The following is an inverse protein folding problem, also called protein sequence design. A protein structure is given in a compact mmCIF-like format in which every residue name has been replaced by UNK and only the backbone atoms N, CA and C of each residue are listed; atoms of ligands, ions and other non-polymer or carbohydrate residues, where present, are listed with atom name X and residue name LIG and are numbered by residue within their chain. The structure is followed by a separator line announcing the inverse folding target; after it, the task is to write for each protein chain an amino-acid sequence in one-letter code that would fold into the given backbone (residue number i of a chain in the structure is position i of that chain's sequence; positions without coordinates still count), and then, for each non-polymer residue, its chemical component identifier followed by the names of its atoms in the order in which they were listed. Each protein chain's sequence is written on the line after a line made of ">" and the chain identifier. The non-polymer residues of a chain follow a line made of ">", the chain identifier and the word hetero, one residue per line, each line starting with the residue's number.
data_IF_048816952251
#
_entry.id   IF_048816952251
#
_cell.length_a   1.000
_cell.length_b   1.000
_cell.length_c   1.000
_cell.angle_alpha   90.00
_cell.angle_beta   90.00
_cell.angle_gamma   90.00
#
_symmetry.space_group_name_H-M   'P 1'
#
loop_
_entity.id
_entity.type
_entity.pdbx_description
1 polymer ?
#
# COMPACT_ATOMS: atom_id res chain seq x y z
N UNK A 1 1.43 13.90 -86.40
CA UNK A 1 2.23 12.22 -86.06
C UNK A 1 2.17 11.93 -85.31
N UNK A 2 1.91 10.23 -84.94
CA UNK A 2 2.03 9.17 -86.29
C UNK A 2 1.31 8.14 -85.72
N UNK A 3 0.65 7.45 -86.74
CA UNK A 3 -0.17 5.89 -86.85
C UNK A 3 0.45 5.26 -86.27
N UNK A 4 0.19 3.64 -86.05
CA UNK A 4 -1.63 3.30 -85.94
C UNK A 4 -1.39 1.59 -85.19
N UNK A 5 -2.20 0.86 -85.52
CA UNK A 5 -2.71 -0.44 -85.49
C UNK A 5 -1.96 -1.79 -85.55
N UNK A 6 -2.24 -2.99 -84.83
CA UNK A 6 -2.77 -3.73 -85.08
C UNK A 6 -2.77 -5.43 -84.12
N UNK A 7 -2.84 -6.66 -84.53
CA UNK A 7 -4.53 -7.22 -84.00
C UNK A 7 -4.65 -8.42 -83.52
N UNK A 8 -5.98 -8.75 -82.74
CA UNK A 8 -6.58 -10.11 -83.10
C UNK A 8 -5.87 -11.43 -82.29
N UNK A 9 -6.40 -12.43 -82.01
CA UNK A 9 -7.33 -13.78 -81.95
C UNK A 9 -7.43 -14.30 -81.04
N UNK A 10 -8.74 -15.23 -81.57
CA UNK A 10 -8.58 -16.28 -81.24
C UNK A 10 -9.05 -17.23 -79.86
N UNK A 11 -9.88 -18.25 -79.36
CA UNK A 11 -10.95 -18.74 -80.28
C UNK A 11 -11.55 -19.85 -79.24
N UNK A 12 -12.28 -20.73 -79.61
CA UNK A 12 -12.74 -21.96 -79.17
C UNK A 12 -13.40 -22.21 -77.63
N UNK A 13 -14.10 -23.07 -77.25
CA UNK A 13 -15.91 -23.20 -77.62
C UNK A 13 -16.45 -24.47 -77.35
N UNK A 14 -17.64 -24.73 -76.94
CA UNK A 14 -18.33 -26.08 -76.50
C UNK A 14 -17.63 -26.89 -75.71
N UNK A 15 -18.89 -28.31 -75.20
CA UNK A 15 -20.06 -28.07 -74.87
C UNK A 15 -20.58 -28.62 -73.93
N UNK A 16 -21.76 -28.69 -73.71
CA UNK A 16 -22.65 -28.81 -72.93
C UNK A 16 -23.26 -30.69 -73.23
N UNK A 17 -23.52 -30.98 -71.76
CA UNK A 17 -24.23 -32.80 -71.74
C UNK A 17 -24.93 -32.26 -70.65
N UNK A 18 -26.47 -32.15 -70.35
CA UNK A 18 -27.50 -32.62 -69.26
C UNK A 18 -26.73 -34.17 -69.27
N UNK A 19 -27.50 -34.68 -68.31
CA UNK A 19 -28.55 -34.87 -67.08
C UNK A 19 -28.28 -35.06 -65.96
N UNK A 20 -28.45 -34.90 -64.62
CA UNK A 20 -29.64 -35.62 -63.98
C UNK A 20 -29.62 -36.43 -63.29
N UNK A 21 -30.86 -37.11 -61.89
CA UNK A 21 -30.52 -36.52 -60.51
C UNK A 21 -30.21 -37.98 -59.70
N UNK A 22 -30.16 -37.61 -58.75
CA UNK A 22 -30.86 -37.80 -56.92
C UNK A 22 -30.00 -38.75 -56.44
N UNK A 23 -29.70 -37.85 -55.21
CA UNK A 23 -29.93 -38.97 -53.86
C UNK A 23 -29.59 -38.10 -52.48
N UNK A 24 -30.84 -38.18 -51.60
CA UNK A 24 -30.97 -37.22 -50.28
C UNK A 24 -29.61 -37.61 -49.47
N UNK A 25 -29.14 -36.55 -49.48
CA UNK A 25 -28.34 -36.19 -48.39
C UNK A 25 -28.94 -34.77 -47.98
N UNK A 26 -30.09 -34.75 -47.40
CA UNK A 26 -30.54 -33.54 -46.30
C UNK A 26 -29.32 -33.30 -45.68
N UNK A 27 -28.09 -32.98 -45.99
CA UNK A 27 -27.24 -32.01 -44.97
C UNK A 27 -28.09 -30.70 -44.04
N UNK A 28 -28.42 -31.68 -42.83
CA UNK A 28 -28.96 -30.82 -41.74
C UNK A 28 -28.62 -29.24 -42.05
N UNK A 29 -28.93 -28.43 -42.88
CA UNK A 29 -28.83 -26.88 -42.93
C UNK A 29 -28.30 -26.73 -41.53
N UNK A 30 -27.83 -26.36 -40.85
CA UNK A 30 -27.29 -26.18 -39.47
C UNK A 30 -27.90 -24.70 -39.78
N UNK A 31 -28.73 -24.40 -39.34
CA UNK A 31 -29.54 -23.33 -38.47
C UNK A 31 -28.63 -22.05 -38.24
N UNK A 32 -28.27 -21.25 -39.59
CA UNK A 32 -27.82 -20.40 -38.51
C UNK A 32 -28.43 -19.37 -37.60
N UNK A 33 -29.26 -19.62 -37.12
CA UNK A 33 -29.61 -19.82 -35.40
C UNK A 33 -29.26 -20.14 -34.35
N UNK A 34 -29.46 -21.81 -35.14
CA UNK A 34 -28.34 -22.70 -34.27
C UNK A 34 -27.14 -22.65 -33.80
N UNK A 35 -26.73 -22.60 -34.37
CA UNK A 35 -25.05 -21.92 -34.71
C UNK A 35 -24.77 -20.59 -34.03
N UNK A 36 -25.55 -19.61 -33.91
CA UNK A 36 -25.60 -18.51 -33.00
C UNK A 36 -26.25 -18.54 -31.68
N UNK A 37 -27.03 -19.47 -30.97
CA UNK A 37 -27.77 -19.84 -30.16
C UNK A 37 -26.46 -20.76 -29.31
N UNK A 38 -25.65 -21.73 -30.01
CA UNK A 38 -24.49 -22.10 -29.73
C UNK A 38 -23.63 -21.54 -29.18
N UNK A 39 -23.41 -20.63 -29.93
CA UNK A 39 -21.81 -19.25 -29.93
C UNK A 39 -22.41 -18.52 -28.84
N UNK A 40 -23.87 -18.13 -28.55
CA UNK A 40 -24.49 -17.40 -27.61
C UNK A 40 -24.18 -18.35 -25.96
N UNK A 41 -24.70 -19.53 -26.03
CA UNK A 41 -24.14 -20.41 -24.88
C UNK A 41 -22.83 -20.53 -24.47
N UNK A 42 -22.32 -20.35 -25.53
CA UNK A 42 -20.48 -21.02 -25.50
C UNK A 42 -20.40 -19.43 -24.67
N UNK A 43 -20.51 -18.23 -25.31
CA UNK A 43 -20.12 -16.79 -24.59
C UNK A 43 -20.43 -16.33 -22.97
N UNK A 44 -21.62 -17.20 -22.74
CA UNK A 44 -22.13 -17.22 -21.66
C UNK A 44 -21.35 -17.93 -20.79
N UNK A 45 -21.07 -19.03 -21.30
CA UNK A 45 -20.50 -20.19 -20.42
C UNK A 45 -19.22 -19.57 -20.31
N UNK A 46 -18.47 -19.14 -21.44
CA UNK A 46 -17.29 -18.91 -21.05
C UNK A 46 -16.77 -17.47 -19.91
N UNK A 47 -18.03 -16.35 -20.32
CA UNK A 47 -18.38 -15.26 -19.38
C UNK A 47 -18.20 -15.49 -18.03
N UNK A 48 -18.88 -16.49 -17.59
CA UNK A 48 -19.27 -16.90 -16.56
C UNK A 48 -17.72 -17.55 -15.81
N UNK A 49 -17.32 -18.20 -16.16
CA UNK A 49 -16.19 -18.78 -15.55
C UNK A 49 -15.14 -18.31 -15.92
N UNK A 50 -15.36 -16.87 -16.50
CA UNK A 50 -14.06 -16.25 -16.42
C UNK A 50 -14.81 -15.16 -15.47
N UNK A 51 -15.95 -14.89 -14.67
CA UNK A 51 -16.42 -14.21 -13.60
C UNK A 51 -15.97 -15.20 -12.36
N UNK A 52 -16.07 -16.31 -12.17
CA UNK A 52 -15.29 -16.77 -11.02
C UNK A 52 -13.47 -16.74 -11.23
N UNK A 53 -12.98 -16.91 -12.19
CA UNK A 53 -10.83 -16.99 -12.06
C UNK A 53 -10.98 -14.99 -11.63
N UNK A 54 -11.45 -14.01 -12.05
CA UNK A 54 -11.35 -13.21 -11.26
C UNK A 54 -11.70 -12.45 -9.95
N UNK A 55 -11.95 -13.49 -9.33
CA UNK A 55 -11.47 -13.48 -7.56
C UNK A 55 -10.18 -13.29 -7.33
N UNK A 56 -9.32 -12.29 -8.02
CA UNK A 56 -8.07 -11.52 -7.27
C UNK A 56 -8.64 -10.97 -5.83
N UNK A 57 -7.93 -11.00 -4.74
CA UNK A 57 -8.62 -10.33 -3.76
C UNK A 57 -8.07 -9.41 -3.47
N UNK A 58 -8.09 -8.48 -4.40
CA UNK A 58 -7.87 -7.09 -5.02
C UNK A 58 -9.00 -6.06 -4.99
N UNK A 59 -9.92 -6.68 -5.67
CA UNK A 59 -10.77 -6.07 -5.97
C UNK A 59 -12.11 -5.69 -4.31
N UNK A 60 -12.15 -6.57 -3.71
CA UNK A 60 -12.72 -6.18 -2.36
C UNK A 60 -11.71 -5.02 -0.99
N UNK A 61 -10.37 -4.42 -1.88
CA UNK A 61 -9.66 -3.48 -1.13
C UNK A 61 -10.09 -2.04 -2.09
N UNK A 62 -11.24 -2.41 -3.60
CA UNK A 62 -11.10 -1.29 -4.21
C UNK A 62 -12.33 -0.61 -3.99
N UNK A 63 -13.69 -1.70 -3.76
CA UNK A 63 -14.76 -0.88 -3.12
C UNK A 63 -14.53 -0.04 -1.88
N UNK A 64 -13.47 -0.47 -1.04
CA UNK A 64 -13.21 0.46 0.24
C UNK A 64 -12.59 1.84 -0.10
N UNK A 65 -12.73 2.52 -1.20
CA UNK A 65 -12.13 3.38 -2.04
C UNK A 65 -13.19 4.56 -2.68
N UNK A 66 -14.31 4.24 -1.71
CA UNK A 66 -15.35 5.27 -2.42
C UNK A 66 -15.46 6.22 -0.95
N UNK A 67 -15.08 7.47 -1.42
CA UNK A 67 -14.85 8.48 0.20
C UNK A 67 -16.70 8.94 0.69
N UNK A 68 -17.21 7.68 1.47
CA UNK A 68 -18.05 8.22 2.18
C UNK A 68 -18.35 9.55 2.84
N UNK A 69 -18.90 10.69 2.18
CA UNK A 69 -19.06 11.21 3.01
C UNK A 69 -19.79 11.31 3.97
N UNK A 70 -20.10 10.31 4.75
CA UNK A 70 -20.99 9.60 5.73
C UNK A 70 -20.53 9.19 6.99
N UNK A 71 -19.29 9.59 6.97
CA UNK A 71 -18.68 9.73 8.80
C UNK A 71 -17.81 10.22 8.99
N UNK A 72 -17.92 11.61 8.94
CA UNK A 72 -16.78 12.04 9.85
C UNK A 72 -16.92 11.59 11.43
N UNK A 73 -16.51 10.42 11.30
CA UNK A 73 -16.34 9.59 12.99
C UNK A 73 -14.48 9.37 12.58
N UNK A 74 -13.51 9.95 13.02
CA UNK A 74 -12.45 9.28 12.93
C UNK A 74 -12.56 7.69 13.65
N UNK A 75 -12.97 6.69 13.47
CA UNK A 75 -12.42 5.36 13.91
C UNK A 75 -10.81 5.28 14.31
N UNK A 76 -10.58 6.09 14.92
CA UNK A 76 -9.12 6.00 15.22
C UNK A 76 -8.86 4.22 15.57
N UNK A 77 -8.17 3.58 14.89
CA UNK A 77 -7.40 2.15 15.22
C UNK A 77 -6.86 2.70 16.58
N UNK A 78 -6.99 2.41 17.80
CA UNK A 78 -6.48 2.97 19.25
C UNK A 78 -4.83 2.69 18.74
N UNK A 79 -4.13 3.58 18.40
CA UNK A 79 -2.79 3.85 18.68
C UNK A 79 -2.43 4.00 19.77
N UNK A 80 -2.25 2.90 20.65
CA UNK A 80 -1.50 2.63 21.60
C UNK A 80 -1.32 3.70 22.55
N UNK A 81 -1.36 5.11 22.33
CA UNK A 81 -1.02 6.45 23.04
C UNK A 81 -1.73 6.23 24.34
N UNK A 82 -1.42 7.38 25.12
CA UNK A 82 -2.49 7.53 26.45
C UNK A 82 -3.32 8.20 25.68
N UNK A 83 -3.26 9.52 25.45
CA UNK A 83 -4.07 10.31 24.37
C UNK A 83 -4.20 10.07 23.44
N UNK A 84 -5.31 10.63 23.06
CA UNK A 84 -5.58 10.60 21.00
C UNK A 84 -4.68 12.02 20.54
N UNK A 85 -4.36 11.74 19.81
CA UNK A 85 -3.73 12.57 18.94
C UNK A 85 -4.82 13.87 18.13
N UNK A 86 -5.30 15.08 18.97
CA UNK A 86 -5.60 16.10 18.32
C UNK A 86 -5.72 16.21 16.96
N UNK A 87 -6.91 16.13 15.93
CA UNK A 87 -7.16 16.32 14.33
C UNK A 87 -6.18 17.13 13.34
N UNK A 88 -5.65 17.93 14.07
CA UNK A 88 -5.00 18.84 13.43
C UNK A 88 -3.37 18.38 13.33
N UNK A 89 -2.90 17.21 13.82
CA UNK A 89 -2.02 16.82 14.24
C UNK A 89 -1.65 15.30 13.52
N UNK A 90 -3.00 14.66 12.91
CA UNK A 90 -3.18 13.35 12.96
C UNK A 90 -2.30 13.32 11.62
N UNK A 91 -2.17 13.76 10.71
CA UNK A 91 -1.61 14.14 9.15
C UNK A 91 0.25 13.76 9.50
N UNK A 92 0.11 14.36 10.29
CA UNK A 92 1.97 14.98 10.65
C UNK A 92 2.74 13.28 11.62
N UNK A 93 1.47 12.57 12.73
CA UNK A 93 1.68 11.56 12.88
C UNK A 93 1.68 10.06 11.62
N UNK A 94 0.89 10.46 10.88
CA UNK A 94 0.38 9.76 9.83
C UNK A 94 2.29 9.20 9.00
N UNK A 95 2.00 10.60 8.34
CA UNK A 95 3.49 10.96 7.44
C UNK A 95 4.94 10.54 8.76
N UNK A 96 5.03 10.45 9.93
CA UNK A 96 5.69 9.73 10.64
C UNK A 96 5.96 8.47 10.55
N UNK A 97 4.97 7.92 10.84
CA UNK A 97 4.80 6.49 11.23
C UNK A 97 5.47 5.85 9.61
N UNK A 98 4.82 6.34 8.33
CA UNK A 98 4.95 6.04 7.34
C UNK A 98 6.66 6.27 6.60
N UNK A 99 7.32 7.00 7.24
CA UNK A 99 8.38 7.28 6.92
C UNK A 99 9.88 7.03 7.66
N UNK A 100 9.14 7.27 9.21
CA UNK A 100 10.50 6.84 10.17
C UNK A 100 10.31 5.14 11.04
N UNK A 101 8.59 4.51 10.71
CA UNK A 101 8.94 3.08 11.46
C UNK A 101 8.98 1.80 10.27
N UNK A 102 9.37 2.39 9.25
CA UNK A 102 9.48 1.63 8.30
C UNK A 102 10.81 0.55 8.14
N UNK A 103 12.12 1.04 8.64
CA UNK A 103 13.79 0.07 9.09
C UNK A 103 13.41 -0.53 10.42
N UNK A 104 12.78 0.62 11.16
CA UNK A 104 12.90 0.05 12.67
C UNK A 104 11.46 0.27 13.43
N UNK A 105 10.79 -0.07 14.87
CA UNK A 105 10.04 0.74 15.76
C UNK A 105 9.96 2.35 15.38
N UNK A 106 8.55 2.86 15.04
CA UNK A 106 8.45 4.38 15.58
C UNK A 106 8.45 4.66 16.63
N UNK A 107 9.41 5.60 17.32
CA UNK A 107 9.51 5.72 18.35
C UNK A 107 8.58 7.15 19.19
N UNK A 108 7.81 6.93 20.28
CA UNK A 108 7.20 8.14 20.77
C UNK A 108 8.00 9.26 21.13
N UNK A 109 7.61 10.12 20.22
CA UNK A 109 8.51 11.56 20.50
C UNK A 109 8.65 12.32 21.51
N UNK A 110 8.36 11.58 23.09
CA UNK A 110 8.35 12.22 23.95
C UNK A 110 9.60 11.32 24.81
N UNK A 111 10.23 10.23 24.27
CA UNK A 111 11.57 9.60 24.53
C UNK A 111 12.44 10.86 24.18
N UNK A 112 12.44 11.59 23.80
CA UNK A 112 13.90 12.64 22.94
C UNK A 112 13.32 13.89 23.20
N UNK A 113 14.14 14.72 23.27
CA UNK A 113 13.66 16.48 23.17
C UNK A 113 13.70 16.69 22.27
N UNK A 114 12.76 17.96 21.98
CA UNK A 114 12.34 18.57 20.40
C UNK A 114 13.18 18.84 19.14
N UNK A 115 14.80 19.33 20.34
CA UNK A 115 15.98 19.75 19.50
C UNK A 115 16.73 18.30 19.06
N UNK A 116 16.71 16.68 19.86
CA UNK A 116 17.20 16.08 18.75
C UNK A 116 16.40 15.78 17.73
N UNK A 117 15.09 15.86 18.19
CA UNK A 117 14.30 15.24 16.74
C UNK A 117 14.51 16.45 15.35
N UNK A 118 14.63 17.63 15.60
CA UNK A 118 15.28 18.84 14.98
C UNK A 118 16.43 18.15 14.08
N UNK A 119 17.06 17.92 14.95
CA UNK A 119 18.53 17.06 14.39
C UNK A 119 18.18 15.73 13.42
N UNK A 120 17.61 14.95 13.88
CA UNK A 120 17.10 13.78 13.24
C UNK A 120 16.37 14.03 11.19
N UNK A 121 15.76 14.71 11.65
CA UNK A 121 14.97 15.52 10.62
C UNK A 121 15.61 16.10 9.17
N UNK A 122 16.85 16.33 9.85
CA UNK A 122 17.54 16.90 8.98
C UNK A 122 19.04 16.34 8.72
N UNK A 123 19.39 14.99 9.42
CA UNK A 123 20.34 14.18 9.03
C UNK A 123 19.66 13.45 8.18
N UNK A 124 20.74 13.14 7.28
CA UNK A 124 20.91 12.29 6.29
C UNK A 124 21.43 10.66 6.44
N UNK A 125 22.57 11.11 7.47
CA UNK A 125 23.22 9.87 8.09
C UNK A 125 22.61 9.09 9.24
N UNK A 126 21.60 8.29 8.99
CA UNK A 126 20.51 7.72 9.78
C UNK A 126 21.27 6.86 10.74
N UNK A 127 22.12 6.95 11.48
CA UNK A 127 22.57 5.75 12.37
C UNK A 127 23.74 4.93 11.47
N UNK A 128 24.46 4.92 10.72
CA UNK A 128 25.04 4.28 9.54
C UNK A 128 24.31 4.01 8.54
N UNK A 129 23.02 4.57 8.20
CA UNK A 129 22.41 4.44 7.13
C UNK A 129 21.68 5.48 6.41
N UNK A 130 22.33 6.02 5.25
CA UNK A 130 21.77 6.78 4.24
C UNK A 130 20.46 6.89 4.38
N UNK A 131 19.74 7.57 4.39
CA UNK A 131 18.31 8.36 4.28
C UNK A 131 17.73 9.67 3.21
N UNK A 132 16.96 9.28 2.41
CA UNK A 132 16.23 10.20 1.57
C UNK A 132 15.22 11.02 2.97
N UNK A 133 15.55 12.75 3.28
CA UNK A 133 15.21 13.51 4.09
C UNK A 133 13.48 13.91 3.22
N UNK A 134 12.43 13.96 4.41
CA UNK A 134 11.51 14.26 3.64
C UNK A 134 11.84 15.63 3.71
N UNK A 135 11.05 15.96 2.10
CA UNK A 135 10.68 17.50 1.82
C UNK A 135 9.55 18.51 1.87
N UNK A 136 9.50 19.60 1.91
CA UNK A 136 8.39 20.08 2.12
C UNK A 136 7.74 19.90 1.17
N UNK A 137 5.63 19.89 1.67
CA UNK A 137 5.40 20.49 2.52
C UNK A 137 4.96 19.19 3.28
N UNK A 138 5.35 17.79 3.36
CA UNK A 138 5.44 16.92 3.89
C UNK A 138 6.37 16.88 5.89
N UNK A 139 7.73 17.61 5.28
CA UNK A 139 8.66 17.81 6.47
C UNK A 139 7.96 18.48 7.37
N UNK A 140 7.05 20.11 7.34
CA UNK A 140 6.77 20.55 8.05
C UNK A 140 5.73 20.02 8.83
N UNK A 141 4.77 19.33 8.42
CA UNK A 141 3.94 18.24 9.13
C UNK A 141 3.90 17.46 10.29
N UNK A 142 5.24 16.29 9.73
CA UNK A 142 5.74 15.71 10.34
C UNK A 142 6.21 16.94 11.80
N UNK A 143 7.54 17.81 11.27
CA UNK A 143 7.69 18.37 12.45
C UNK A 143 7.05 18.76 13.23
N UNK A 144 5.82 19.51 13.30
CA UNK A 144 4.72 19.93 13.70
C UNK A 144 4.01 18.98 14.88
N UNK A 145 3.94 17.64 14.29
CA UNK A 145 3.56 16.81 15.36
C UNK A 145 4.82 16.26 16.17
N UNK A 146 5.86 16.51 15.99
CA UNK A 146 7.07 15.81 16.38
C UNK A 146 7.36 17.22 17.40
N UNK A 147 7.96 18.51 17.07
CA UNK A 147 7.46 19.32 17.97
C UNK A 147 6.51 19.53 19.01
N UNK A 148 5.19 19.38 18.98
CA UNK A 148 4.54 19.41 19.86
C UNK A 148 4.37 18.64 21.36
N UNK A 149 4.20 17.04 20.36
CA UNK A 149 4.62 15.83 21.80
C UNK A 149 6.26 15.39 21.83
N UNK A 150 7.23 16.05 21.46
CA UNK A 150 8.46 15.83 21.95
C UNK A 150 8.33 16.59 23.45
N UNK A 151 9.17 16.43 23.93
CA UNK A 151 9.70 16.55 25.49
C UNK A 151 10.34 17.72 25.23
N UNK A 152 10.15 18.67 26.08
CA UNK A 152 11.15 20.35 26.33
C UNK A 152 12.35 19.66 27.12
N UNK A 153 13.60 20.50 26.22
CA UNK A 153 14.91 20.20 26.81
C UNK A 153 14.78 20.90 28.21
N UNK A 154 15.44 20.20 29.18
CA UNK A 154 16.33 20.97 30.57
C UNK A 154 17.18 22.09 30.41
N UNK A 155 17.32 23.16 30.76
CA UNK A 155 18.68 24.48 30.27
C UNK A 155 19.86 23.47 30.81
N UNK A 156 20.27 22.72 31.43
CA UNK A 156 21.13 22.16 31.95
C UNK A 156 21.48 20.84 31.90
N UNK A 157 20.79 19.95 30.61
CA UNK A 157 20.40 18.86 30.18
C UNK A 157 21.24 18.94 28.90
N UNK A 158 22.21 17.30 28.74
CA UNK A 158 22.98 17.47 27.35
C UNK A 158 21.75 16.95 26.46
N UNK A 159 21.85 17.57 24.88
CA UNK A 159 21.34 16.92 23.97
C UNK A 159 21.21 15.93 23.82
N UNK A 160 20.70 14.56 23.93
CA UNK A 160 21.07 13.30 23.81
C UNK A 160 20.80 12.80 22.31
N UNK A 161 21.16 12.57 21.07
CA UNK A 161 21.76 11.95 20.26
C UNK A 161 20.95 10.50 20.11
N UNK A 162 20.79 9.87 21.23
CA UNK A 162 20.70 8.40 21.00
C UNK A 162 19.75 8.40 22.25
N UNK A 163 18.91 6.87 22.17
CA UNK A 163 17.49 7.38 23.24
C UNK A 163 18.13 6.45 24.36
N UNK A 164 19.19 5.56 24.16
CA UNK A 164 19.90 5.12 25.75
C UNK A 164 20.55 6.35 26.13
N UNK A 165 20.61 7.09 26.15
CA UNK A 165 21.21 8.39 26.81
C UNK A 165 20.23 9.52 27.17
N UNK A 166 18.94 9.14 26.86
CA UNK A 166 17.98 10.30 27.20
C UNK A 166 17.34 9.31 28.97
N UNK A 167 17.40 10.91 29.21
CA UNK A 167 17.44 10.37 31.04
C UNK A 167 15.98 10.48 31.25
N UNK A 168 14.97 10.96 30.33
CA UNK A 168 13.53 10.73 29.99
C UNK A 168 13.36 9.29 29.74
N UNK A 169 13.58 8.57 28.67
CA UNK A 169 13.55 7.46 28.87
C UNK A 169 14.21 6.38 29.82
N UNK A 170 15.01 6.69 30.34
CA UNK A 170 15.65 6.04 31.58
C UNK A 170 14.59 5.86 32.89
N UNK A 171 13.93 7.20 32.62
CA UNK A 171 12.80 7.93 34.29
C UNK A 171 11.89 6.53 33.60
N UNK A 172 11.53 6.72 32.26
CA UNK A 172 10.31 5.86 31.91
C UNK A 172 10.65 3.84 32.21
N UNK A 173 11.67 3.51 32.52
CA UNK A 173 12.20 2.63 32.97
C UNK A 173 13.25 1.94 33.99
N UNK A 174 12.22 2.48 35.37
CA UNK A 174 13.34 2.21 36.22
C UNK A 174 13.69 1.15 37.35
N UNK A 175 12.80 0.49 36.61
CA UNK A 175 12.93 -1.09 37.32
C UNK A 175 13.63 -2.44 36.00
N UNK A 176 13.91 -1.51 35.12
CA UNK A 176 14.78 -2.78 33.80
C UNK A 176 15.90 -2.13 34.10
N UNK A 177 17.12 -3.23 33.97
CA UNK A 177 18.74 -3.06 33.40
C UNK A 177 18.17 -3.35 32.03
N UNK A 178 18.58 -1.98 31.41
CA UNK A 178 18.67 -1.97 30.01
C UNK A 178 19.68 -2.46 29.38
N UNK A 179 19.47 -3.04 28.43
CA UNK A 179 20.94 -4.14 27.65
C UNK A 179 21.84 -2.84 27.14
N UNK A 180 23.12 -3.55 27.54
CA UNK A 180 24.31 -2.60 26.88
C UNK A 180 24.20 -2.31 25.26
N UNK A 181 23.42 -2.88 24.67
CA UNK A 181 23.07 -2.66 23.07
C UNK A 181 21.87 -2.48 22.98
N UNK A 182 21.41 -1.14 23.39
CA UNK A 182 19.89 -0.83 23.26
C UNK A 182 19.49 -0.62 21.46
N UNK A 183 18.78 -1.44 21.01
CA UNK A 183 18.92 -1.68 19.98
C UNK A 183 17.01 -1.14 19.66
N UNK A 184 16.46 -0.66 18.48
CA UNK A 184 15.27 -0.42 17.74
C UNK A 184 14.25 -1.55 18.40
N UNK A 185 14.68 -3.09 18.06
CA UNK A 185 14.41 -4.16 17.94
C UNK A 185 14.39 -4.58 19.35
N UNK A 186 14.61 -4.21 20.25
CA UNK A 186 14.91 -5.04 21.88
C UNK A 186 13.82 -4.14 22.57
N UNK A 187 12.84 -3.32 21.77
CA UNK A 187 11.91 -2.54 22.49
C UNK A 187 10.60 -3.52 22.66
N UNK A 188 10.72 -4.71 21.86
CA UNK A 188 9.27 -5.34 21.22
C UNK A 188 9.88 -6.85 22.46
N UNK A 189 10.71 -6.95 23.15
CA UNK A 189 11.19 -7.78 23.76
C UNK A 189 10.13 -7.29 25.01
N UNK A 190 9.62 -6.24 26.01
CA UNK A 190 9.00 -5.96 26.52
C UNK A 190 7.68 -5.41 26.30
N UNK A 191 7.77 -4.92 25.04
CA UNK A 191 6.31 -4.33 24.68
C UNK A 191 5.83 -5.19 23.54
N UNK A 192 5.12 -5.97 23.08
CA UNK A 192 4.89 -6.99 22.01
C UNK A 192 4.21 -5.71 21.15
N UNK A 193 3.36 -5.14 21.53
CA UNK A 193 2.89 -4.16 20.32
C UNK A 193 3.40 -3.16 20.02
N UNK A 194 4.78 -2.88 19.91
CA UNK A 194 5.40 -1.48 19.76
C UNK A 194 5.39 -1.29 18.43
N UNK A 195 5.62 -2.34 17.76
CA UNK A 195 5.12 -2.16 15.86
C UNK A 195 4.02 -1.65 15.40
N UNK A 196 3.27 -1.62 16.65
CA UNK A 196 1.77 -0.83 16.26
C UNK A 196 1.65 0.36 16.77
N UNK A 197 2.90 0.73 17.38
CA UNK A 197 3.03 2.43 17.62
C UNK A 197 2.28 2.40 19.38
N UNK A 198 2.17 1.26 19.92
CA UNK A 198 1.57 0.60 21.22
C UNK A 198 2.44 0.28 22.15
N UNK A 199 3.23 1.21 22.92
CA UNK A 199 4.10 0.97 24.19
C UNK A 199 3.19 0.44 25.30
N UNK A 200 2.34 0.78 25.33
CA UNK A 200 1.48 0.29 26.64
C UNK A 200 1.38 -1.16 27.38
N UNK A 201 0.92 -2.19 25.90
CA UNK A 201 0.90 -3.21 25.96
C UNK A 201 2.33 -4.01 26.72
N UNK A 202 2.80 -4.69 27.92
CA UNK A 202 3.75 -5.50 28.38
C UNK A 202 3.57 -7.09 28.10
N UNK A 203 4.75 -7.52 28.32
CA UNK A 203 4.77 -9.09 28.35
C UNK A 203 4.27 -8.82 29.53
N UNK A 204 3.95 -10.30 30.60
CA UNK A 204 2.84 -10.72 31.54
C UNK A 204 4.20 -10.36 32.74
N UNK A 205 5.52 -10.65 32.40
CA UNK A 205 6.10 -10.28 33.30
C UNK A 205 6.47 -8.59 34.19
N UNK A 206 6.03 -7.67 33.25
CA UNK A 206 6.25 -6.33 33.69
C UNK A 206 4.52 -5.65 33.45
N UNK A 207 3.72 -6.41 33.47
CA UNK A 207 2.22 -5.41 33.64
C UNK A 207 1.85 -5.09 34.55
N UNK A 208 2.50 -5.54 35.97
CA UNK A 208 2.41 -4.62 37.04
C UNK A 208 3.55 -3.90 37.40
N UNK A 209 4.12 -3.82 36.54
CA UNK A 209 5.55 -2.14 36.28
C UNK A 209 4.64 -0.46 36.69
N UNK A 210 5.12 -0.44 37.70
CA UNK A 210 3.92 1.37 37.67
C UNK A 210 4.60 2.15 36.83
#
# INVERSE_FOLDING_TARGET
>A
MSRPSQPTDARESHPTLEEKPNSKRRLRRRSPVILLVLVLLWSVALGWGLAQATETPQAAQLAQFTPSVEKLTPAATPVGTVDPVPAKYQLGQELYLENCATCHIGLSPAVLPTETWRQILQDRQHYGQQIKPLVDPPRLLVWDYLRTFSRVQDREEETPYRIADSRYFKALHPRVQLPRSLTMASCASCHPAAAQFNFRRLTPEWENSP
#
